data_IF_071008626077
#
_entry.id   IF_071008626077
#
_cell.length_a   1.000
_cell.length_b   1.000
_cell.length_c   1.000
_cell.angle_alpha   90.00
_cell.angle_beta   90.00
_cell.angle_gamma   90.00
#
_symmetry.space_group_name_H-M   'P 1'
#
loop_
_entity.id
_entity.type
_entity.pdbx_description
1 polymer ?
#
# COMPACT_ATOMS: atom_id res chain seq x y z
N UNK A 1 7.25 16.15 -5.99
CA UNK A 1 6.07 15.96 -4.71
C UNK A 1 5.52 17.35 -4.57
N UNK A 2 6.32 18.06 -3.97
CA UNK A 2 5.48 19.86 -3.21
C UNK A 2 5.44 20.49 -3.91
N UNK A 3 5.62 20.36 -5.67
CA UNK A 3 5.23 21.61 -6.72
C UNK A 3 4.20 20.59 -7.42
N UNK A 4 3.71 19.22 -6.91
CA UNK A 4 2.09 18.47 -7.28
C UNK A 4 1.24 18.39 -6.61
N UNK A 5 1.62 18.73 -5.37
CA UNK A 5 0.81 18.55 -4.08
C UNK A 5 0.14 20.29 -4.21
N UNK A 6 0.43 21.10 -4.48
CA UNK A 6 0.19 22.60 -4.69
C UNK A 6 -0.52 22.93 -6.27
N UNK A 7 0.52 22.33 -6.90
CA UNK A 7 -1.09 22.10 -8.23
C UNK A 7 -1.60 21.71 -8.35
N UNK A 8 -1.91 20.52 -7.80
CA UNK A 8 -3.46 19.82 -7.15
C UNK A 8 -4.34 19.57 -6.36
N UNK A 9 -3.73 20.79 -5.23
CA UNK A 9 -4.09 20.89 -3.98
C UNK A 9 -4.58 19.66 -3.40
N UNK A 10 -3.46 19.04 -3.26
CA UNK A 10 -3.64 17.05 -2.85
C UNK A 10 -3.60 17.53 -1.57
N UNK A 11 -4.75 16.98 -0.51
CA UNK A 11 -5.28 16.71 0.56
C UNK A 11 -4.78 15.51 1.56
N UNK A 12 -4.62 14.39 0.40
CA UNK A 12 -4.04 12.87 1.10
C UNK A 12 -3.24 12.25 -0.17
N UNK A 13 -1.86 11.90 0.93
CA UNK A 13 -1.00 11.47 0.10
C UNK A 13 -0.86 9.62 0.60
N UNK A 14 -1.54 8.71 -0.23
CA UNK A 14 -0.86 7.15 0.40
C UNK A 14 0.13 7.01 -0.79
N UNK A 15 1.13 5.89 0.24
CA UNK A 15 2.37 5.62 -0.31
C UNK A 15 2.70 4.35 0.72
N UNK A 16 3.87 3.58 0.40
CA UNK A 16 4.40 2.66 1.02
C UNK A 16 5.34 2.77 2.14
N UNK A 17 4.73 1.59 3.35
CA UNK A 17 5.55 1.42 4.10
C UNK A 17 7.15 1.61 4.23
N UNK A 18 7.90 2.09 5.34
CA UNK A 18 9.71 1.95 5.06
C UNK A 18 10.07 0.34 4.85
N UNK A 19 9.53 -0.32 5.29
CA UNK A 19 9.84 -2.15 3.91
C UNK A 19 9.22 -1.35 2.29
N UNK A 20 8.70 -0.97 2.33
CA UNK A 20 8.77 -0.92 0.76
C UNK A 20 7.94 -1.91 0.16
N UNK A 21 7.03 -2.57 0.41
CA UNK A 21 6.03 -4.16 0.23
C UNK A 21 7.42 -4.79 -0.54
N UNK A 22 7.84 -6.05 -0.11
CA UNK A 22 8.97 -7.02 -0.36
C UNK A 22 10.34 -6.39 -0.60
N UNK A 23 10.72 -5.44 0.28
CA UNK A 23 11.55 -4.42 0.79
C UNK A 23 12.51 -3.78 -0.88
N UNK A 24 11.33 -2.93 -1.91
CA UNK A 24 11.90 -2.81 -3.08
C UNK A 24 12.43 -1.43 -3.05
N UNK A 25 13.26 -1.00 -3.30
CA UNK A 25 14.91 0.21 -3.32
C UNK A 25 13.47 1.70 -3.18
N UNK A 26 13.03 1.30 -4.91
CA UNK A 26 12.23 2.56 -5.00
C UNK A 26 11.07 2.91 -4.17
N UNK A 27 10.29 1.78 -3.81
CA UNK A 27 8.93 2.16 -2.63
C UNK A 27 9.85 2.07 -1.01
N UNK A 28 11.01 1.93 -1.12
CA UNK A 28 11.42 2.91 0.29
C UNK A 28 12.04 4.21 -0.10
N UNK A 29 12.44 4.37 -1.20
CA UNK A 29 12.49 5.61 -1.04
C UNK A 29 11.57 6.60 -1.27
N UNK A 30 10.29 5.81 -1.54
CA UNK A 30 9.26 6.74 -1.58
C UNK A 30 8.56 7.22 -0.35
N UNK A 31 9.08 6.03 0.31
CA UNK A 31 8.43 6.41 2.38
C UNK A 31 9.20 7.62 2.74
N UNK A 32 10.32 7.91 2.53
CA UNK A 32 11.53 8.81 2.88
C UNK A 32 11.10 10.22 2.10
N UNK A 33 10.50 10.01 1.00
CA UNK A 33 10.14 11.10 0.16
C UNK A 33 8.86 12.21 1.07
N UNK A 34 7.86 11.02 1.30
CA UNK A 34 6.36 10.98 1.45
C UNK A 34 6.70 11.67 3.13
N UNK A 35 7.66 11.36 4.03
CA UNK A 35 8.32 11.27 5.25
C UNK A 35 8.82 13.31 5.52
N UNK A 36 9.59 13.24 4.55
CA UNK A 36 9.83 14.50 4.33
C UNK A 36 9.07 15.54 3.99
N UNK A 37 8.16 15.32 3.44
CA UNK A 37 7.12 16.27 2.83
C UNK A 37 6.53 16.54 3.94
N UNK A 38 5.87 16.07 4.96
CA UNK A 38 4.83 15.76 6.13
C UNK A 38 5.43 16.80 6.97
N UNK A 39 7.16 16.38 7.17
CA UNK A 39 7.72 17.51 8.19
C UNK A 39 7.66 18.87 7.92
N UNK A 40 7.79 19.12 6.56
CA UNK A 40 7.91 20.41 6.22
C UNK A 40 6.37 20.82 6.53
N UNK A 41 6.58 22.28 7.68
CA UNK A 41 5.07 22.79 7.89
C UNK A 41 4.06 23.55 7.09
N UNK A 42 4.73 23.69 6.14
CA UNK A 42 3.86 23.88 4.70
C UNK A 42 2.78 23.46 4.12
N UNK A 43 3.26 21.44 4.59
CA UNK A 43 2.28 20.98 4.37
C UNK A 43 1.88 20.21 5.59
N UNK A 44 1.60 20.66 6.61
CA UNK A 44 0.69 20.38 7.71
C UNK A 44 -0.33 19.74 7.57
N UNK A 45 -1.30 20.23 7.03
CA UNK A 45 -2.30 19.85 6.53
C UNK A 45 -2.94 18.67 5.72
N UNK A 46 -1.89 18.38 4.91
CA UNK A 46 -1.67 16.92 3.75
C UNK A 46 -1.43 15.98 4.79
N UNK A 47 -2.69 15.03 4.37
CA UNK A 47 -2.41 13.71 5.42
C UNK A 47 -1.61 12.51 4.40
N UNK A 48 -0.60 11.97 5.43
CA UNK A 48 -0.31 10.62 4.73
C UNK A 48 -0.72 9.42 5.03
N UNK A 49 -0.54 8.64 4.42
CA UNK A 49 -0.96 7.17 4.99
C UNK A 49 -0.40 6.13 3.98
N UNK A 50 0.53 5.11 4.59
CA UNK A 50 1.66 4.15 4.37
C UNK A 50 0.70 2.83 3.97
N UNK A 51 0.96 2.18 2.95
CA UNK A 51 0.24 0.48 3.07
C UNK A 51 1.53 -0.13 3.66
N UNK A 52 0.49 -0.69 4.69
CA UNK A 52 1.11 -1.49 5.34
C UNK A 52 2.02 -2.97 4.81
N UNK A 53 3.36 -3.17 4.88
CA UNK A 53 3.62 -4.60 4.22
C UNK A 53 3.54 -5.31 4.99
N UNK A 54 2.97 -6.47 4.08
CA UNK A 54 2.24 -8.20 4.52
C UNK A 54 3.64 -8.74 4.80
N UNK A 55 3.69 -10.38 5.56
CA UNK A 55 4.68 -11.02 5.43
C UNK A 55 4.43 -11.98 4.16
N UNK A 56 5.54 -12.26 3.54
CA UNK A 56 5.71 -13.04 2.46
C UNK A 56 5.20 -14.12 2.01
N UNK A 57 4.85 -14.43 3.08
CA UNK A 57 3.56 -16.11 3.54
C UNK A 57 2.63 -15.61 3.05
N UNK A 58 2.18 -14.41 3.69
CA UNK A 58 0.19 -14.57 3.14
C UNK A 58 -0.04 -13.84 1.73
N UNK A 59 1.31 -13.42 1.39
CA UNK A 59 1.43 -12.94 -0.22
C UNK A 59 1.10 -14.13 -1.20
N UNK A 60 1.09 -15.25 -0.72
CA UNK A 60 0.72 -16.60 -1.63
C UNK A 60 -0.37 -17.31 -1.13
N UNK A 61 -1.16 -16.89 -0.16
CA UNK A 61 -2.29 -18.05 0.48
C UNK A 61 -3.99 -17.37 0.06
N UNK A 62 -3.76 -16.80 -0.80
CA UNK A 62 -4.84 -16.51 -1.54
C UNK A 62 -5.96 -16.09 -0.39
N UNK A 63 -7.58 -16.39 -0.62
CA UNK A 63 -8.78 -16.31 0.14
C UNK A 63 -8.67 -16.52 1.93
N UNK A 64 -7.43 -17.10 2.19
CA UNK A 64 -7.55 -17.93 3.55
C UNK A 64 -6.97 -16.56 4.49
N UNK A 65 -6.38 -15.21 3.85
CA UNK A 65 -5.88 -13.87 4.49
C UNK A 65 -6.68 -13.76 5.22
N UNK A 66 -8.42 -13.26 5.45
CA UNK A 66 -9.17 -13.29 6.09
C UNK A 66 -8.82 -13.45 7.41
N UNK A 67 -8.26 -14.84 7.57
CA UNK A 67 -8.38 -15.32 9.06
C UNK A 67 -7.55 -14.87 10.09
N UNK A 68 -6.13 -14.90 8.98
CA UNK A 68 -5.27 -14.22 9.49
C UNK A 68 -5.15 -12.51 9.69
N UNK A 69 -5.99 -11.73 8.52
CA UNK A 69 -6.36 -10.24 8.97
C UNK A 69 -6.77 -9.78 10.63
N UNK A 70 -7.62 -10.88 10.99
CA UNK A 70 -7.87 -10.78 12.38
C UNK A 70 -7.00 -11.04 13.84
N UNK A 71 -5.94 -12.11 13.26
CA UNK A 71 -5.19 -12.03 13.83
C UNK A 71 -4.16 -11.49 13.90
N UNK A 72 -3.80 -10.04 12.89
CA UNK A 72 -2.98 -8.85 13.00
C UNK A 72 -3.61 -7.65 13.43
N UNK A 73 -4.69 -7.74 13.45
CA UNK A 73 -5.56 -6.76 14.28
C UNK A 73 -5.10 -6.97 15.88
N UNK A 74 -5.41 -8.31 16.18
CA UNK A 74 -4.88 -8.93 17.51
C UNK A 74 -3.59 -8.25 18.08
N UNK A 75 -2.53 -8.61 17.06
CA UNK A 75 -1.46 -8.20 17.45
C UNK A 75 -1.00 -6.76 17.62
N UNK A 76 -1.45 -6.28 16.56
CA UNK A 76 -1.05 -4.56 16.78
C UNK A 76 -2.53 -3.90 17.38
N UNK A 77 -2.47 -4.12 18.67
CA UNK A 77 -3.42 -3.76 19.47
C UNK A 77 -3.47 -1.79 19.73
N UNK A 78 -2.58 -1.83 19.46
CA UNK A 78 -2.03 0.11 19.69
C UNK A 78 -1.87 0.75 18.50
N UNK A 79 -2.02 0.11 17.66
CA UNK A 79 -2.62 1.71 16.27
C UNK A 79 -3.75 1.37 15.38
N UNK A 80 -4.05 2.77 15.42
CA UNK A 80 -5.31 2.69 14.08
C UNK A 80 -4.90 2.05 12.82
N UNK A 81 -4.76 1.25 12.41
CA UNK A 81 -5.00 0.58 11.06
C UNK A 81 -6.33 0.32 10.57
N UNK A 82 -6.35 0.53 9.23
CA UNK A 82 -7.69 0.71 8.42
C UNK A 82 -7.63 -0.42 7.42
N UNK A 83 -8.17 -1.63 7.73
CA UNK A 83 -7.96 -2.80 6.50
C UNK A 83 -9.48 -2.41 5.61
N UNK A 84 -8.62 -2.27 4.25
CA UNK A 84 -9.62 -1.71 3.10
C UNK A 84 -9.74 -3.00 2.06
N UNK A 85 -11.41 -3.28 1.63
CA UNK A 85 -11.25 -4.45 0.54
C UNK A 85 -11.49 -4.27 -0.36
N UNK A 86 -10.77 -5.16 -1.27
CA UNK A 86 -11.17 -4.72 -2.67
C UNK A 86 -12.49 -5.41 -3.51
N UNK A 87 -13.75 -4.83 -3.49
CA UNK A 87 -14.78 -5.58 -4.12
C UNK A 87 -14.41 -5.85 -5.01
N UNK A 88 -13.34 -5.63 -5.82
CA UNK A 88 -13.26 -6.46 -7.59
C UNK A 88 -12.13 -6.76 -7.61
N UNK A 89 -12.02 -7.86 -7.29
CA UNK A 89 -10.41 -8.24 -7.61
C UNK A 89 -9.60 -8.47 -9.04
N UNK A 90 -11.22 -8.73 -10.12
CA UNK A 90 -11.16 -8.58 -11.76
C UNK A 90 -10.63 -7.31 -12.30
N UNK A 91 -11.17 -5.93 -11.62
CA UNK A 91 -10.51 -4.81 -12.06
C UNK A 91 -8.98 -4.65 -11.70
N UNK A 92 -8.42 -5.26 -10.69
CA UNK A 92 -6.56 -5.02 -10.39
C UNK A 92 -6.31 -6.21 -11.75
N UNK A 93 -7.15 -7.38 -11.47
CA UNK A 93 -6.16 -8.02 -13.09
C UNK A 93 -6.49 -7.35 -14.47
N UNK A 94 -7.41 -6.61 -14.97
CA UNK A 94 -7.38 -6.42 -15.79
C UNK A 94 -6.88 -5.17 -15.80
N UNK A 95 -6.44 -4.25 -15.00
CA UNK A 95 -5.74 -3.07 -15.48
C UNK A 95 -4.63 -3.60 -15.46
N UNK A 96 -3.71 -4.43 -14.27
CA UNK A 96 -2.71 -5.33 -15.02
C UNK A 96 -1.96 -5.54 -16.35
N UNK A 97 -3.11 -6.24 -17.18
CA UNK A 97 -3.07 -7.02 -18.27
C UNK A 97 -3.69 -5.50 -19.33
N UNK A 98 -3.13 -4.22 -19.07
CA UNK A 98 -3.34 -3.48 -20.22
C UNK A 98 -2.12 -3.36 -20.04
N UNK A 99 -1.07 -3.82 -19.04
CA UNK A 99 0.84 -2.89 -18.98
C UNK A 99 1.61 -4.13 -20.22
N UNK A 100 1.30 -4.14 -21.62
CA UNK A 100 1.67 -5.34 -22.39
C UNK A 100 3.09 -5.77 -21.56
N UNK A 101 3.87 -4.95 -21.95
CA UNK A 101 5.32 -5.25 -21.54
C UNK A 101 5.67 -5.11 -20.37
N UNK A 102 4.92 -5.51 -18.91
CA UNK A 102 4.80 -6.35 -18.00
C UNK A 102 3.41 -7.50 -17.80
N UNK A 103 2.91 -7.73 -18.83
CA UNK A 103 1.84 -9.11 -18.78
C UNK A 103 2.72 -10.53 -18.80
N UNK A 104 3.91 -10.48 -17.95
CA UNK A 104 4.23 -11.67 -18.02
C UNK A 104 4.01 -12.90 -16.79
N UNK A 105 4.20 -14.36 -17.16
CA UNK A 105 3.65 -15.27 -16.40
C UNK A 105 3.75 -14.92 -14.88
N UNK A 106 4.63 -14.36 -14.11
CA UNK A 106 4.68 -14.66 -12.48
C UNK A 106 4.21 -13.41 -12.40
N UNK A 107 4.21 -12.03 -13.11
CA UNK A 107 2.86 -10.70 -12.66
C UNK A 107 1.28 -11.53 -12.72
N UNK A 108 0.81 -11.98 -13.73
CA UNK A 108 -0.24 -13.25 -13.66
C UNK A 108 -0.62 -14.00 -11.89
N UNK A 109 0.45 -14.49 -11.72
CA UNK A 109 0.42 -15.06 -10.60
C UNK A 109 0.31 -14.35 -9.31
N UNK A 110 1.01 -13.42 -9.09
CA UNK A 110 1.12 -12.29 -8.17
C UNK A 110 0.19 -11.92 -8.34
N UNK A 111 -0.78 -10.60 -8.96
CA UNK A 111 -2.20 -10.39 -9.35
C UNK A 111 -2.73 -11.52 -8.68
N UNK A 112 -3.24 -12.27 -9.60
CA UNK A 112 -3.84 -13.54 -8.95
C UNK A 112 -4.48 -13.56 -7.35
N UNK A 113 -2.80 -14.24 -6.69
CA UNK A 113 -2.74 -14.99 -5.81
C UNK A 113 -2.14 -13.91 -4.40
N UNK A 114 -1.76 -12.62 -4.62
CA UNK A 114 -1.33 -11.67 -3.83
C UNK A 114 -2.54 -11.20 -3.09
N UNK A 115 -2.63 -11.10 -1.64
CA UNK A 115 -3.74 -10.66 -0.49
C UNK A 115 -3.60 -9.06 -0.95
N UNK A 116 -2.48 -8.13 -1.54
CA UNK A 116 -2.78 -6.91 -1.91
C UNK A 116 -3.73 -6.42 -3.16
N UNK A 117 -3.93 -7.60 -3.90
CA UNK A 117 -5.41 -7.82 -4.99
C UNK A 117 -6.67 -8.08 -4.25
N UNK A 118 -6.76 -8.30 -2.99
CA UNK A 118 -8.10 -8.64 -2.19
C UNK A 118 -8.00 -7.33 -1.08
N UNK A 119 -7.20 -7.08 -0.65
CA UNK A 119 -7.27 -6.83 1.04
C UNK A 119 -5.83 -5.67 1.28
N UNK A 120 -6.05 -4.36 1.63
CA UNK A 120 -5.27 -3.43 1.98
C UNK A 120 -5.09 -2.61 3.10
N UNK A 121 -3.76 -3.24 3.91
CA UNK A 121 -4.06 -2.02 5.15
C UNK A 121 -3.13 -1.02 5.26
N UNK A 122 -3.75 -0.09 5.37
CA UNK A 122 -3.56 1.56 5.74
C UNK A 122 -3.48 1.92 7.44
N UNK A 123 -1.96 3.29 7.42
CA UNK A 123 -2.22 3.40 8.54
C UNK A 123 -1.62 4.97 8.07
N UNK A 124 -1.97 5.74 9.10
CA UNK A 124 -1.73 7.02 9.00
C UNK A 124 -0.34 7.30 9.55
N UNK A 125 0.59 7.97 8.54
CA UNK A 125 1.80 8.42 8.78
C UNK A 125 2.06 9.54 9.91
N UNK A 126 2.61 8.91 11.38
CA UNK A 126 2.65 9.41 12.50
C UNK A 126 4.51 10.43 12.55
N UNK A 127 4.31 11.61 12.48
CA UNK A 127 6.14 12.12 12.83
C UNK A 127 6.38 12.11 13.92
#
# INVERSE_FOLDING_TARGET
>A
MKEEVDSHSVDVVISFDKYGVSGHCNHCDLNRGVRKLIQDVSYKNVEAWELVSTNIFRKYIGPVDVWFSLLYVKFHRNEKVYFLINENPSRSYAAMAQHLSQWVWFRKLFVSFSSYTYGNSLKKINI
#
